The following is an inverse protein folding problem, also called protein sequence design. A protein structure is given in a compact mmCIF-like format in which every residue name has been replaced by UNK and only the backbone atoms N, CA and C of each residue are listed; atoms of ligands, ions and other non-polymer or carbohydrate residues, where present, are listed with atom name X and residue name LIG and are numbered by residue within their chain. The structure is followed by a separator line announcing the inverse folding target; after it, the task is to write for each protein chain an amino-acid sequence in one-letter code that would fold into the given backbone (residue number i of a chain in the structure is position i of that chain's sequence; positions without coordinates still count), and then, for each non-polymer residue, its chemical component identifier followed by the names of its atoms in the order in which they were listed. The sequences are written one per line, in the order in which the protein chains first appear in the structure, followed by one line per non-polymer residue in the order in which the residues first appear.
data_IF_172208691683
#
_entry.id   IF_172208691683
#
_cell.length_a   1.000
_cell.length_b   1.000
_cell.length_c   1.000
_cell.angle_alpha   90.00
_cell.angle_beta   90.00
_cell.angle_gamma   90.00
#
_symmetry.space_group_name_H-M   'P 1'
#
loop_
_entity.id
_entity.type
_entity.pdbx_description
1 polymer ?
#
# COMPACT_ATOMS: atom_id res chain seq x y z
N UNK A 1 -9.87 -16.94 37.08
CA UNK A 1 -8.50 -16.79 35.63
C UNK A 1 -9.38 -16.80 34.53
N UNK A 2 -9.37 -15.97 33.76
CA UNK A 2 -10.24 -16.06 32.55
C UNK A 2 -9.24 -16.83 31.59
N UNK A 3 -9.69 -17.39 31.05
CA UNK A 3 -8.79 -18.14 29.77
C UNK A 3 -8.17 -17.13 28.79
N UNK A 4 -7.53 -16.95 28.56
CA UNK A 4 -7.07 -15.98 27.63
C UNK A 4 -7.11 -16.53 26.07
N UNK A 5 -8.01 -15.95 25.61
CA UNK A 5 -8.82 -16.16 24.48
C UNK A 5 -8.07 -15.81 22.97
N UNK A 6 -6.71 -16.49 22.98
CA UNK A 6 -6.49 -16.38 21.85
C UNK A 6 -6.85 -17.07 20.57
N UNK A 7 -7.43 -16.86 19.70
CA UNK A 7 -8.22 -18.39 18.72
C UNK A 7 -7.49 -18.20 17.12
N UNK A 8 -7.67 -19.26 16.65
CA UNK A 8 -6.76 -19.27 15.15
C UNK A 8 -8.23 -18.64 13.94
N UNK A 9 -7.64 -18.34 13.22
CA UNK A 9 -8.42 -17.72 12.38
C UNK A 9 -8.10 -18.82 10.84
N UNK A 10 -9.35 -19.32 10.12
CA UNK A 10 -9.07 -20.47 9.50
C UNK A 10 -9.30 -19.30 8.18
N UNK A 11 -8.15 -18.71 7.89
CA UNK A 11 -7.52 -17.79 7.08
C UNK A 11 -5.95 -18.10 6.51
N UNK A 12 -6.01 -18.34 5.10
CA UNK A 12 -5.13 -18.70 4.54
C UNK A 12 -3.89 -17.52 4.43
N UNK A 13 -3.01 -18.11 5.02
CA UNK A 13 -1.96 -17.12 4.73
C UNK A 13 -0.84 -17.28 3.29
N UNK A 14 -0.67 -16.50 2.33
CA UNK A 14 -0.23 -16.62 1.60
C UNK A 14 1.60 -16.19 1.26
N UNK A 15 2.80 -16.82 0.65
CA UNK A 15 3.95 -17.15 0.86
C UNK A 15 4.14 -15.24 0.77
N UNK A 16 3.60 -14.39 0.01
CA UNK A 16 3.89 -13.37 -0.10
C UNK A 16 3.06 -12.25 1.06
N UNK A 17 2.61 -12.78 1.98
CA UNK A 17 1.74 -12.05 2.75
C UNK A 17 2.47 -10.87 3.57
N UNK A 18 3.35 -11.34 4.29
CA UNK A 18 4.57 -10.16 4.89
C UNK A 18 5.40 -9.10 4.02
N UNK A 19 5.58 -9.76 2.71
CA UNK A 19 5.71 -8.70 1.34
C UNK A 19 5.18 -7.74 1.45
N UNK A 20 3.39 -7.92 1.25
CA UNK A 20 2.58 -7.27 0.57
C UNK A 20 2.22 -6.35 2.09
N UNK A 21 2.09 -6.69 3.29
CA UNK A 21 2.21 -5.97 4.09
C UNK A 21 3.71 -4.92 4.43
N UNK A 22 4.81 -5.56 3.91
CA UNK A 22 5.49 -4.32 3.87
C UNK A 22 6.22 -4.43 5.17
N UNK A 23 5.92 -5.59 6.22
CA UNK A 23 6.68 -6.23 7.49
C UNK A 23 8.11 -6.59 7.42
N UNK A 24 8.84 -5.36 7.84
CA UNK A 24 10.66 -5.44 7.90
C UNK A 24 11.05 -6.21 9.21
N UNK A 25 10.59 -6.82 9.88
CA UNK A 25 10.91 -7.53 11.26
C UNK A 25 11.50 -9.00 11.14
N UNK A 26 12.48 -9.54 11.62
CA UNK A 26 12.62 -10.90 11.52
C UNK A 26 12.13 -12.11 12.73
N UNK A 27 11.18 -10.94 13.54
CA UNK A 27 10.31 -12.01 14.51
C UNK A 27 9.37 -12.91 13.88
N UNK A 28 9.35 -14.10 14.31
CA UNK A 28 8.61 -14.97 13.91
C UNK A 28 7.35 -14.44 14.09
N UNK A 29 6.69 -13.66 15.56
CA UNK A 29 5.45 -13.51 15.74
C UNK A 29 5.12 -12.15 15.73
N UNK A 30 4.21 -11.56 15.58
CA UNK A 30 4.01 -9.85 15.28
C UNK A 30 2.10 -9.86 15.38
N UNK A 31 2.03 -9.06 16.57
CA UNK A 31 0.87 -8.50 16.31
C UNK A 31 0.81 -7.65 15.31
N UNK A 32 -0.22 -7.84 14.94
CA UNK A 32 -1.32 -6.39 13.12
C UNK A 32 -2.21 -5.83 14.30
N UNK A 33 -2.31 -4.81 14.12
CA UNK A 33 -3.38 -3.68 14.17
C UNK A 33 -3.59 -2.03 13.76
N UNK A 34 -4.24 -1.57 13.53
CA UNK A 34 -4.82 -0.27 12.72
C UNK A 34 -4.44 0.78 14.22
N UNK A 35 -4.00 1.78 13.73
CA UNK A 35 -3.59 2.63 14.57
C UNK A 35 -4.71 4.19 13.93
N UNK A 36 -5.55 4.59 14.53
CA UNK A 36 -6.68 4.90 14.00
C UNK A 36 -5.94 6.70 13.80
N UNK A 37 -5.62 6.84 14.93
CA UNK A 37 -4.74 8.10 14.88
C UNK A 37 -3.50 8.60 13.82
N UNK A 38 -3.13 7.84 13.32
CA UNK A 38 -1.86 7.43 12.60
C UNK A 38 -2.60 7.28 10.88
N UNK A 39 -3.86 6.46 10.82
CA UNK A 39 -4.66 6.33 9.60
C UNK A 39 -3.68 4.64 8.89
N UNK A 40 -2.68 4.50 10.29
CA UNK A 40 -2.04 2.94 9.76
C UNK A 40 -2.16 1.71 10.08
N UNK A 41 -2.12 0.81 9.00
CA UNK A 41 -1.37 -0.39 9.99
C UNK A 41 -0.42 -0.24 10.68
N UNK A 42 -0.01 -1.21 11.91
CA UNK A 42 0.96 -1.10 13.03
C UNK A 42 1.29 -2.56 12.99
N UNK A 43 2.43 -2.67 13.33
CA UNK A 43 2.94 -4.32 13.90
C UNK A 43 3.54 -3.82 14.62
N UNK A 44 3.42 -4.78 15.52
CA UNK A 44 4.51 -4.90 17.23
C UNK A 44 4.89 -6.68 17.18
N UNK A 45 6.46 -6.99 17.59
CA UNK A 45 7.03 -8.20 17.95
C UNK A 45 6.90 -8.29 19.33
N UNK A 46 6.42 -7.16 20.54
CA UNK A 46 6.43 -6.81 21.57
C UNK A 46 7.50 -5.86 22.16
N UNK A 47 8.77 -5.74 21.38
CA UNK A 47 9.76 -4.71 21.50
C UNK A 47 9.88 -3.37 21.04
N UNK A 48 9.43 -3.59 20.05
CA UNK A 48 9.65 -2.86 18.73
C UNK A 48 7.75 -2.84 17.84
N UNK A 49 7.69 -1.59 17.91
CA UNK A 49 6.67 -0.80 16.45
C UNK A 49 6.91 -0.42 15.37
N UNK A 50 6.39 -0.87 14.71
CA UNK A 50 7.15 -0.75 13.19
C UNK A 50 5.17 -0.19 12.17
N UNK A 51 5.71 0.46 10.96
CA UNK A 51 4.36 0.29 10.02
C UNK A 51 4.34 -0.43 9.23
N UNK A 52 3.10 -0.79 9.24
CA UNK A 52 2.71 -2.00 7.37
C UNK A 52 2.44 -1.00 6.29
N UNK A 53 2.39 -1.64 5.15
CA UNK A 53 1.50 -1.35 4.16
C UNK A 53 -0.02 -1.34 4.43
N UNK A 54 -0.46 0.23 4.92
CA UNK A 54 -1.95 0.36 4.55
C UNK A 54 -2.83 -0.20 3.83
N UNK A 55 -2.56 -0.20 2.21
CA UNK A 55 -3.36 -0.17 1.47
C UNK A 55 -3.71 -2.15 1.27
N UNK A 56 -2.59 -2.74 1.82
CA UNK A 56 -2.36 -4.31 2.11
C UNK A 56 -3.44 -4.16 2.70
N UNK A 57 -3.56 -3.67 4.07
CA UNK A 57 -4.23 -4.02 5.44
C UNK A 57 -5.85 -3.76 5.26
N UNK A 58 -6.45 -3.05 4.31
CA UNK A 58 -7.53 -2.10 3.91
C UNK A 58 -7.97 -3.34 3.32
N UNK A 59 -7.38 -4.23 1.57
CA UNK A 59 -7.55 -4.89 0.95
C UNK A 59 -8.01 -5.93 1.44
N UNK A 60 -6.71 -6.57 2.47
CA UNK A 60 -6.91 -7.72 3.30
C UNK A 60 -8.21 -8.04 4.45
N UNK A 61 -8.84 -6.98 5.15
CA UNK A 61 -10.03 -6.70 5.59
C UNK A 61 -11.31 -6.29 4.97
N UNK A 62 -11.29 -5.63 3.69
CA UNK A 62 -12.45 -5.69 2.73
C UNK A 62 -12.66 -6.80 2.02
N UNK A 63 -11.69 -8.11 1.92
CA UNK A 63 -11.73 -9.19 1.17
C UNK A 63 -13.07 -10.03 1.59
N UNK A 64 -13.83 -10.26 0.80
CA UNK A 64 -15.07 -11.39 0.92
C UNK A 64 -14.98 -12.01 1.60
N UNK A 65 -14.24 -13.03 1.15
CA UNK A 65 -14.07 -14.41 2.51
C UNK A 65 -12.97 -14.02 4.01
N UNK A 66 -12.65 -13.23 3.86
CA UNK A 66 -11.95 -12.54 5.27
C UNK A 66 -12.70 -11.69 5.85
N UNK A 67 -13.34 -11.02 5.68
CA UNK A 67 -14.39 -9.73 6.07
C UNK A 67 -15.30 -10.51 6.86
N UNK A 68 -15.86 -11.47 6.65
CA UNK A 68 -16.89 -11.99 7.73
C UNK A 68 -16.43 -12.68 8.76
N UNK A 69 -14.81 -13.34 8.72
CA UNK A 69 -14.52 -13.70 9.93
C UNK A 69 -13.59 -12.74 10.62
N UNK A 70 -13.47 -11.52 10.01
CA UNK A 70 -12.93 -10.57 10.91
C UNK A 70 -13.55 -9.23 11.70
N UNK A 71 -15.40 -9.14 10.92
CA UNK A 71 -16.15 -8.00 11.46
C UNK A 71 -16.82 -8.21 12.90
N UNK A 72 -16.19 -9.24 13.58
CA UNK A 72 -16.69 -9.37 14.72
C UNK A 72 -15.57 -8.66 15.90
N UNK A 73 -14.59 -9.06 15.15
CA UNK A 73 -13.08 -8.22 15.65
C UNK A 73 -13.35 -6.33 15.45
N UNK A 74 -12.71 -5.91 16.65
CA UNK A 74 -12.64 -4.29 16.77
C UNK A 74 -10.82 -3.99 16.55
N UNK A 75 -10.52 -4.44 15.40
CA UNK A 75 -9.17 -3.99 14.57
C UNK A 75 -8.85 -2.72 14.67
N UNK A 76 -9.51 -1.70 15.13
CA UNK A 76 -9.42 -0.13 15.01
C UNK A 76 -9.62 0.99 14.10
N UNK A 77 -10.46 0.07 13.12
CA UNK A 77 -11.13 0.40 12.16
C UNK A 77 -12.63 1.52 12.57
N UNK A 78 -12.88 1.24 13.09
CA UNK A 78 -13.89 1.88 13.83
C UNK A 78 -13.77 3.23 14.20
N UNK A 79 -12.66 3.65 14.03
CA UNK A 79 -12.32 5.39 14.67
C UNK A 79 -11.36 4.87 16.02
N UNK A 80 -11.98 4.02 16.90
CA UNK A 80 -11.21 4.18 18.24
C UNK A 80 -10.10 2.91 18.11
N UNK A 81 -9.27 2.86 19.30
CA UNK A 81 -7.93 2.17 19.41
C UNK A 81 -8.71 0.53 19.65
N UNK A 82 -7.94 0.01 18.70
CA UNK A 82 -7.74 -1.64 18.23
C UNK A 82 -7.72 -2.08 19.58
N UNK A 83 -9.16 -2.55 19.77
CA UNK A 83 -9.52 -3.98 21.28
C UNK A 83 -8.88 -5.35 20.94
N UNK A 84 -8.59 -5.44 19.65
CA UNK A 84 -8.29 -6.99 18.99
C UNK A 84 -7.02 -6.46 18.32
N UNK A 85 -5.99 -7.69 18.29
CA UNK A 85 -4.83 -7.71 17.43
C UNK A 85 -4.97 -8.83 16.55
N UNK A 86 -4.60 -8.96 15.64
CA UNK A 86 -4.22 -9.96 14.81
C UNK A 86 -2.52 -10.56 15.21
N UNK A 87 -2.59 -12.12 15.52
CA UNK A 87 -1.20 -12.44 15.84
C UNK A 87 -1.09 -13.73 14.70
N UNK A 88 0.43 -13.23 13.82
CA UNK A 88 1.06 -13.64 12.95
C UNK A 88 1.97 -14.89 13.56
N UNK A 89 1.71 -15.52 12.83
CA UNK A 89 2.72 -17.23 13.33
C UNK A 89 3.36 -16.83 11.84
N UNK A 90 4.64 -16.34 11.23
CA UNK A 90 5.33 -16.75 10.16
C UNK A 90 5.73 -17.87 9.94
N UNK A 91 5.91 -18.58 10.85
CA UNK A 91 7.17 -19.88 10.82
C UNK A 91 5.73 -21.03 10.02
N UNK A 92 4.45 -21.43 11.43
CA UNK A 92 3.49 -21.99 11.06
C UNK A 92 2.39 -21.92 10.21
N UNK A 93 2.58 -19.96 8.95
CA UNK A 93 1.97 -19.23 8.66
C UNK A 93 0.38 -19.52 8.85
N UNK A 94 0.08 -19.12 10.28
CA UNK A 94 -1.02 -18.93 10.48
C UNK A 94 -1.22 -17.59 11.59
N UNK A 95 -2.75 -17.72 11.50
CA UNK A 95 -3.00 -16.13 11.69
C UNK A 95 -3.95 -16.59 12.75
N UNK A 96 -3.99 -15.82 13.99
CA UNK A 96 -4.51 -15.81 15.36
C UNK A 96 -5.49 -14.47 15.46
N UNK A 97 -6.58 -14.23 16.44
CA UNK A 97 -7.02 -12.94 17.00
C UNK A 97 -6.96 -13.23 18.48
N UNK A 98 -6.87 -11.99 18.91
CA UNK A 98 -7.01 -11.76 20.35
C UNK A 98 -7.47 -10.23 21.11
N UNK A 99 -7.78 -10.10 22.07
CA UNK A 99 -7.74 -8.95 22.74
C UNK A 99 -6.11 -8.60 22.58
N UNK A 100 -6.16 -6.93 22.57
CA UNK A 100 -4.79 -6.45 22.03
C UNK A 100 -3.80 -6.74 23.25
N UNK A 101 -4.49 -6.48 24.72
CA UNK A 101 -3.95 -6.59 26.03
C UNK A 101 -3.02 -7.83 25.86
N UNK A 102 -3.92 -8.88 25.56
CA UNK A 102 -3.50 -10.43 25.96
C UNK A 102 -2.59 -10.81 24.70
N UNK A 103 -2.89 -10.03 23.68
CA UNK A 103 -1.43 -10.41 22.61
C UNK A 103 -0.58 -9.86 22.88
N UNK A 104 -0.06 -8.86 23.82
CA UNK A 104 1.31 -7.87 23.35
C UNK A 104 1.61 -8.82 24.71
N UNK A 105 1.31 -9.21 25.67
CA UNK A 105 1.41 -9.66 26.71
C UNK A 105 2.10 -11.53 26.44
N UNK A 106 1.27 -12.18 25.55
CA UNK A 106 1.94 -13.25 24.79
C UNK A 106 3.19 -12.88 24.12
N UNK A 107 3.33 -11.33 23.33
CA UNK A 107 4.42 -11.18 22.83
C UNK A 107 6.10 -11.31 23.64
N UNK A 108 5.59 -10.68 24.94
CA UNK A 108 6.91 -11.02 25.76
C UNK A 108 7.16 -12.24 26.52
N UNK A 109 6.52 -13.30 26.04
CA UNK A 109 6.24 -14.54 26.55
C UNK A 109 6.35 -15.52 25.73
N UNK A 110 7.63 -15.91 24.65
CA UNK A 110 7.49 -16.53 24.09
C UNK A 110 7.14 -18.37 23.87
N UNK A 111 7.23 -18.69 25.55
CA UNK A 111 6.75 -19.66 25.65
C UNK A 111 5.32 -20.36 25.36
N UNK A 112 4.80 -19.13 26.27
CA UNK A 112 3.07 -19.41 25.73
C UNK A 112 3.15 -19.42 24.14
N UNK A 113 3.40 -18.90 23.49
CA UNK A 113 3.47 -19.27 22.35
C UNK A 113 3.68 -19.95 21.17
N UNK A 114 4.82 -20.85 21.59
CA UNK A 114 5.04 -21.87 21.27
C UNK A 114 3.93 -23.34 21.87
N UNK A 115 3.89 -22.97 23.39
CA UNK A 115 2.53 -23.95 23.31
C UNK A 115 1.58 -23.53 22.54
N UNK A 116 0.78 -22.59 21.97
CA UNK A 116 -0.21 -22.13 21.26
C UNK A 116 -0.09 -22.09 19.81
N UNK A 117 1.09 -22.56 19.49
CA UNK A 117 1.23 -23.44 18.27
C UNK A 117 1.55 -24.63 18.15
N UNK A 118 1.42 -25.39 19.28
CA UNK A 118 1.89 -26.94 19.19
C UNK A 118 0.05 -27.59 19.24
N UNK A 119 -0.72 -26.62 19.78
CA UNK A 119 -1.94 -26.68 20.41
C UNK A 119 -3.07 -26.56 19.03
N UNK A 120 -2.33 -25.96 18.29
CA UNK A 120 -3.34 -25.06 17.00
C UNK A 120 -2.16 -25.86 16.07
N UNK A 121 -1.73 -26.92 15.18
CA UNK A 121 -1.20 -27.05 14.43
C UNK A 121 -2.25 -27.10 13.17
N UNK A 122 -1.07 -26.88 12.15
CA UNK A 122 -1.62 -26.09 10.97
C UNK A 122 -2.91 -27.45 10.16
N UNK A 123 -3.65 -26.88 9.97
CA UNK A 123 -4.77 -27.70 9.49
C UNK A 123 -4.39 -27.22 7.59
N UNK A 124 -3.79 -28.20 6.98
CA UNK A 124 -3.47 -27.85 5.45
C UNK A 124 -5.27 -27.77 5.03
N UNK A 125 -5.94 -26.55 4.59
CA UNK A 125 -7.02 -26.25 4.17
C UNK A 125 -6.70 -26.02 2.72
N UNK A 126 -6.55 -26.47 1.66
CA UNK A 126 -6.69 -26.49 0.23
C UNK A 126 -7.16 -25.38 -0.26
N UNK A 127 -6.96 -24.22 -0.18
CA UNK A 127 -7.55 -23.04 -0.62
C UNK A 127 -6.74 -22.56 -2.16
N UNK A 128 -7.89 -22.58 -2.94
CA UNK A 128 -7.68 -22.49 -4.35
C UNK A 128 -7.50 -20.75 -4.89
N UNK A 129 -8.17 -19.94 -4.38
CA UNK A 129 -8.48 -18.55 -5.11
C UNK A 129 -7.54 -17.17 -5.10
N UNK A 130 -6.81 -17.51 -3.80
CA UNK A 130 -5.96 -16.11 -3.01
C UNK A 130 -4.38 -15.83 -4.15
N UNK A 131 -4.14 -16.98 -4.83
CA UNK A 131 -3.04 -17.02 -5.59
C UNK A 131 -3.33 -15.86 -6.91
N UNK A 132 -4.92 -16.16 -7.54
CA UNK A 132 -4.94 -15.34 -8.77
C UNK A 132 -5.51 -13.65 -8.18
N UNK A 133 -5.56 -13.26 -6.63
CA UNK A 133 -6.08 -12.32 -6.28
C UNK A 133 -4.67 -11.40 -6.29
N UNK A 134 -3.52 -12.16 -5.78
CA UNK A 134 -2.41 -11.54 -5.42
C UNK A 134 -1.51 -11.48 -7.10
N UNK A 135 -1.89 -12.17 -7.76
CA UNK A 135 -1.11 -11.76 -8.95
C UNK A 135 -2.16 -10.82 -9.58
N UNK A 136 -2.85 -10.18 -9.27
CA UNK A 136 -3.99 -9.54 -9.60
C UNK A 136 -3.40 -7.92 -8.83
N UNK A 137 -3.20 -7.90 -7.20
CA UNK A 137 -2.70 -7.18 -6.32
C UNK A 137 -1.03 -6.69 -6.51
N UNK A 138 -0.34 -7.50 -7.40
CA UNK A 138 0.86 -6.81 -7.49
C UNK A 138 0.23 -6.79 -9.36
N UNK A 139 -0.11 -6.79 -10.11
CA UNK A 139 -0.29 -6.47 -11.35
C UNK A 139 -1.08 -4.75 -11.28
N UNK A 140 -1.96 -4.75 -10.17
CA UNK A 140 -2.52 -3.37 -9.74
C UNK A 140 -1.85 -2.37 -9.39
N UNK A 141 -0.79 -2.73 -8.78
CA UNK A 141 0.57 -1.99 -8.40
C UNK A 141 1.73 -1.70 -9.84
N UNK A 142 1.22 -2.16 -10.88
CA UNK A 142 2.27 -1.90 -12.07
C UNK A 142 0.94 -0.80 -12.30
N UNK A 143 -0.18 -0.94 -12.85
CA UNK A 143 -1.31 -0.24 -13.38
C UNK A 143 -1.15 1.22 -12.47
N UNK A 144 -1.00 1.37 -11.30
CA UNK A 144 -1.40 2.80 -10.54
C UNK A 144 -0.04 3.18 -10.45
N UNK A 145 1.03 2.68 -10.78
CA UNK A 145 2.28 3.01 -10.71
C UNK A 145 2.62 3.54 -12.74
N UNK A 146 1.70 3.10 -13.11
CA UNK A 146 1.63 3.39 -14.79
C UNK A 146 0.90 4.77 -15.05
N UNK A 147 0.11 4.48 -13.78
CA UNK A 147 -0.95 5.81 -13.94
C UNK A 147 -0.76 7.33 -13.12
N UNK A 148 0.25 7.18 -11.93
CA UNK A 148 1.14 8.27 -11.46
C UNK A 148 2.10 8.44 -12.49
N UNK A 149 2.95 8.07 -13.41
CA UNK A 149 4.00 8.22 -14.03
C UNK A 149 3.39 8.45 -15.56
N UNK A 150 2.26 8.74 -15.52
CA UNK A 150 1.19 9.71 -16.83
C UNK A 150 0.70 10.85 -16.24
N UNK A 151 0.31 10.74 -15.02
CA UNK A 151 -0.01 12.32 -14.10
C UNK A 151 1.11 13.23 -14.08
N UNK A 152 2.25 12.57 -13.90
CA UNK A 152 3.98 13.73 -13.60
C UNK A 152 3.89 13.91 -14.89
N UNK A 153 3.80 13.24 -15.96
CA UNK A 153 4.24 13.56 -17.10
C UNK A 153 3.71 14.58 -18.18
N UNK A 154 2.06 14.58 -17.80
CA UNK A 154 1.14 15.47 -18.22
C UNK A 154 1.34 16.72 -18.45
N UNK A 155 1.90 17.59 -16.73
CA UNK A 155 2.82 18.97 -17.56
C UNK A 155 3.68 18.81 -17.92
N UNK A 156 4.56 18.19 -17.93
CA UNK A 156 5.77 18.49 -18.52
C UNK A 156 5.59 18.06 -20.26
N UNK A 157 4.52 17.93 -20.64
CA UNK A 157 3.96 17.52 -21.86
C UNK A 157 3.01 18.86 -22.52
N UNK A 158 2.91 19.48 -20.98
CA UNK A 158 2.35 20.70 -21.38
C UNK A 158 2.86 22.22 -21.61
N UNK A 159 4.03 22.14 -20.56
CA UNK A 159 5.20 22.70 -20.90
C UNK A 159 5.86 22.52 -22.27
N UNK A 160 6.41 21.54 -22.67
CA UNK A 160 7.58 20.91 -24.07
C UNK A 160 6.20 21.69 -24.89
N UNK A 161 5.07 21.65 -25.29
CA UNK A 161 4.17 21.91 -26.29
C UNK A 161 3.76 23.81 -25.90
N UNK A 162 3.96 24.28 -24.89
CA UNK A 162 3.81 25.85 -24.63
C UNK A 162 5.35 26.49 -25.02
N UNK A 163 6.35 25.57 -24.81
CA UNK A 163 7.27 26.07 -25.43
C UNK A 163 7.75 26.33 -27.10
N UNK A 164 7.01 25.73 -27.59
CA UNK A 164 7.52 25.33 -28.71
C UNK A 164 6.52 26.33 -29.82
N UNK A 165 5.48 27.00 -29.22
CA UNK A 165 4.61 27.76 -29.45
C UNK A 165 4.74 29.23 -29.45
N UNK A 166 5.60 29.69 -28.31
CA UNK A 166 6.25 30.64 -28.15
C UNK A 166 7.34 31.45 -29.18
N UNK A 167 7.91 30.56 -29.88
CA UNK A 167 8.85 30.80 -31.18
C UNK A 167 7.91 31.08 -32.14
N UNK A 168 7.61 32.04 -32.27
CA UNK A 168 6.38 32.26 -33.72
C UNK A 168 5.94 33.17 -33.72
N UNK A 169 6.64 34.52 -33.31
CA UNK A 169 6.45 36.22 -33.94
C UNK A 169 7.37 36.96 -33.77
N UNK A 170 8.12 37.29 -35.29
CA UNK A 170 8.39 38.31 -35.04
C UNK A 170 9.93 38.32 -35.68
N UNK A 171 10.40 37.67 -37.03
CA UNK A 171 11.68 37.95 -37.83
C UNK A 171 11.68 39.37 -38.60
N UNK A 172 11.79 40.65 -38.34
CA UNK A 172 11.55 41.64 -39.19
C UNK A 172 11.67 41.56 -40.37
N UNK A 173 10.69 42.07 -41.24
CA UNK A 173 11.06 42.33 -42.69
C UNK A 173 12.17 43.38 -42.94
N UNK A 174 12.66 42.68 -44.55
CA UNK A 174 13.68 44.38 -44.80
C UNK A 174 12.57 45.13 -45.39
N UNK A 175 13.38 46.43 -45.45
CA UNK A 175 12.42 47.56 -45.89
C UNK A 175 12.29 47.45 -47.43
N UNK A 176 10.87 47.86 -47.90
CA UNK A 176 11.49 47.93 -49.43
C UNK A 176 11.22 49.25 -49.69
N UNK A 177 12.54 49.75 -50.32
CA UNK A 177 12.52 50.93 -51.00
C UNK A 177 11.31 51.04 -51.89
N UNK A 178 10.81 52.48 -51.67
CA UNK A 178 9.71 52.83 -53.23
C UNK A 178 10.23 53.53 -54.27
N UNK A 179 9.89 53.30 -54.91
CA UNK A 179 10.40 53.55 -56.41
C UNK A 179 9.58 54.98 -56.67
N UNK A 180 9.54 56.04 -56.84
CA UNK A 180 9.56 57.05 -57.54
C UNK A 180 10.47 57.91 -58.28
N UNK A 181 10.38 57.33 -59.98
CA UNK A 181 9.62 58.52 -60.98
C UNK A 181 10.47 59.78 -61.25
N UNK A 182 10.84 59.72 -62.28
CA UNK A 182 11.20 60.77 -63.24
C UNK A 182 11.95 62.25 -62.96
N UNK A 183 12.81 62.78 -63.76
CA UNK A 183 12.93 63.60 -65.12
C UNK A 183 14.10 63.75 -65.49
N UNK A 184 14.89 63.50 -66.72
CA UNK A 184 15.52 63.61 -67.54
C UNK A 184 15.91 65.43 -67.91
N UNK A 185 17.10 65.92 -67.66
CA UNK A 185 17.55 67.33 -68.99
C UNK A 185 19.33 67.31 -68.21
N UNK A 186 20.12 66.91 -68.83
CA UNK A 186 20.75 67.90 -70.25
C UNK A 186 21.56 68.96 -69.71
N UNK A 187 23.46 68.45 -70.27
CA UNK A 187 23.84 69.94 -70.60
C UNK A 187 24.33 70.92 -68.99
N UNK A 188 25.57 71.39 -69.00
CA UNK A 188 26.71 71.17 -70.31
C UNK A 188 27.73 70.90 -69.65
#
# INVERSE_FOLDING_TARGET
MSVSLIQPLAIPLPAQFERAFGLQTQARWLGLYWEPQLAQVCYTDGETVGIGNTQAWQLFCAHPDINPLLSSYRLGDDGNSAQHYLLLDRQNRQLYVGEAAVVTDCLQHPATLEMLAQLHQPQKQPFRQWQDYLKTFIAQKWLLALAGVRDKLKPLLFRARRARNSKGFGAPRPARCPKTLLTRTDVE
#
